data_IF_192079644014
#
_entry.id   IF_192079644014
#
_cell.length_a   1.000
_cell.length_b   1.000
_cell.length_c   1.000
_cell.angle_alpha   90.00
_cell.angle_beta   90.00
_cell.angle_gamma   90.00
#
_symmetry.space_group_name_H-M   'P 1'
#
loop_
_entity.id
_entity.type
_entity.pdbx_description
1 polymer ?
#
# COMPACT_ATOMS: atom_id res chain seq x y z
N UNK A 1 -3.96 16.44 9.33
CA UNK A 1 -3.51 15.00 9.85
C UNK A 1 -2.85 14.35 8.53
N UNK A 2 -1.83 13.58 9.03
CA UNK A 2 -1.37 12.63 7.89
C UNK A 2 -1.86 11.40 7.90
N UNK A 3 -2.33 10.56 6.35
CA UNK A 3 -2.46 9.28 6.29
C UNK A 3 -2.01 9.17 5.94
N UNK A 4 -1.42 7.28 6.16
CA UNK A 4 -0.90 6.51 5.94
C UNK A 4 -1.13 5.17 5.62
N UNK A 5 -1.03 4.42 4.61
CA UNK A 5 -1.38 3.37 4.48
C UNK A 5 -0.64 2.36 4.61
N UNK A 6 -1.24 1.20 5.93
CA UNK A 6 -0.38 0.19 6.71
C UNK A 6 -1.08 -1.25 6.12
N UNK A 7 0.03 -2.25 5.80
CA UNK A 7 -0.53 -3.40 6.08
C UNK A 7 -0.41 -3.94 7.17
N UNK A 8 -1.82 -5.20 7.60
CA UNK A 8 -2.17 -5.65 9.00
C UNK A 8 -2.34 -7.03 8.96
N UNK A 9 -1.51 -7.77 7.73
CA UNK A 9 -0.99 -8.68 7.47
C UNK A 9 0.30 -9.38 8.10
N UNK A 10 0.47 -10.77 7.73
CA UNK A 10 2.11 -10.73 8.22
C UNK A 10 2.92 -10.98 6.99
N UNK A 11 2.01 -11.15 5.69
CA UNK A 11 2.71 -10.49 4.14
C UNK A 11 3.23 -9.27 4.52
N UNK A 12 3.85 -9.15 3.18
CA UNK A 12 4.55 -7.90 2.72
C UNK A 12 3.60 -6.89 1.95
N UNK A 13 3.93 -5.25 2.45
CA UNK A 13 3.15 -4.59 1.59
C UNK A 13 2.80 -4.91 0.12
N UNK A 14 1.71 -4.77 -0.17
CA UNK A 14 1.18 -4.41 -2.35
C UNK A 14 0.23 -4.31 -2.18
N UNK A 15 -0.86 -3.53 -3.26
CA UNK A 15 -1.72 -2.83 -3.82
C UNK A 15 -2.23 -4.61 -5.03
N UNK A 16 -3.00 -4.67 -5.13
CA UNK A 16 -4.13 -5.46 -6.07
C UNK A 16 -3.98 -4.58 -7.36
N UNK A 17 -3.83 -5.50 -8.24
CA UNK A 17 -3.79 -4.63 -9.65
C UNK A 17 -4.83 -3.66 -10.20
N UNK A 18 -6.45 -3.71 -9.72
CA UNK A 18 -7.26 -3.14 -9.44
C UNK A 18 -7.23 -1.44 -9.34
N UNK A 19 -5.87 -1.79 -7.64
CA UNK A 19 -5.96 -0.15 -7.28
C UNK A 19 -4.55 -0.03 -8.10
N UNK A 20 -3.61 -0.85 -8.90
CA UNK A 20 -2.59 -0.22 -9.70
C UNK A 20 -3.46 0.60 -10.90
N UNK A 21 -4.21 -0.13 -11.49
CA UNK A 21 -5.02 0.44 -12.67
C UNK A 21 -5.32 1.72 -11.74
N UNK A 22 -6.06 2.32 -10.77
CA UNK A 22 -6.83 3.34 -10.46
C UNK A 22 -5.88 4.05 -9.93
N UNK A 23 -4.50 3.58 -9.48
CA UNK A 23 -3.40 4.65 -9.34
C UNK A 23 -3.18 5.36 -10.91
N UNK A 24 -2.90 4.65 -11.96
CA UNK A 24 -2.36 5.35 -12.39
C UNK A 24 -3.08 6.35 -13.79
N UNK A 25 -5.09 6.07 -13.22
CA UNK A 25 -5.73 6.49 -13.92
C UNK A 25 -5.55 7.93 -12.83
N UNK A 26 -5.03 8.09 -11.77
CA UNK A 26 -4.80 9.60 -11.06
C UNK A 26 -3.76 10.04 -11.19
N UNK A 27 -3.08 9.50 -11.96
CA UNK A 27 -1.71 10.04 -12.46
C UNK A 27 -0.45 9.32 -11.44
N UNK A 28 -0.82 9.07 -10.90
CA UNK A 28 0.32 8.40 -9.28
C UNK A 28 1.71 7.95 -10.25
N UNK A 29 2.80 8.77 -10.27
CA UNK A 29 4.19 8.67 -11.10
C UNK A 29 4.82 7.20 -10.59
N UNK A 30 4.90 6.70 -9.45
CA UNK A 30 5.82 5.23 -9.22
C UNK A 30 4.68 4.16 -10.07
N UNK A 31 3.22 4.05 -9.76
CA UNK A 31 2.17 3.35 -10.52
C UNK A 31 2.29 3.07 -12.23
N UNK A 32 2.63 4.67 -12.85
CA UNK A 32 2.73 4.66 -13.97
C UNK A 32 4.05 4.18 -14.43
N UNK A 33 5.03 3.76 -13.67
CA UNK A 33 6.88 3.45 -14.18
C UNK A 33 6.47 2.22 -13.73
N UNK A 34 6.08 1.46 -12.70
CA UNK A 34 6.21 0.13 -12.67
C UNK A 34 5.16 -0.63 -13.71
N UNK A 35 6.26 -1.65 -13.86
CA UNK A 35 5.55 -3.06 -14.64
C UNK A 35 4.53 -3.83 -14.49
N UNK A 36 3.41 -3.82 -15.34
CA UNK A 36 1.86 -4.30 -15.07
C UNK A 36 2.19 -5.30 -15.72
N UNK A 37 2.47 -6.87 -15.31
CA UNK A 37 2.64 -7.98 -15.02
C UNK A 37 0.83 -8.41 -15.41
N UNK A 38 0.11 -7.96 -14.74
CA UNK A 38 -1.31 -7.94 -14.90
C UNK A 38 -1.59 -7.80 -15.82
N UNK A 39 -1.42 -7.08 -16.96
CA UNK A 39 -2.38 -6.27 -18.15
C UNK A 39 -2.20 -7.32 -19.30
N UNK A 40 -1.42 -8.60 -19.25
CA UNK A 40 -1.19 -10.09 -19.60
C UNK A 40 -2.54 -10.89 -19.48
N UNK A 41 -3.07 -11.60 -18.58
CA UNK A 41 -3.48 -12.01 -17.64
C UNK A 41 -4.67 -11.48 -17.07
N UNK A 42 -5.76 -10.52 -17.14
CA UNK A 42 -6.66 -10.11 -16.09
C UNK A 42 -7.56 -10.36 -15.21
N UNK A 43 -7.83 -11.85 -15.89
CA UNK A 43 -8.40 -12.78 -15.39
C UNK A 43 -7.59 -13.93 -14.29
N UNK A 44 -6.37 -13.96 -14.54
CA UNK A 44 -5.41 -14.42 -13.53
C UNK A 44 -4.80 -13.20 -12.34
N UNK A 45 -4.79 -12.30 -12.74
CA UNK A 45 -4.47 -10.87 -11.83
C UNK A 45 -5.35 -10.85 -10.57
N UNK A 46 -5.76 -11.97 -10.40
CA UNK A 46 -6.46 -11.68 -8.76
C UNK A 46 -6.06 -12.32 -7.74
N UNK A 47 -6.51 -11.70 -6.08
CA UNK A 47 -5.73 -12.09 -4.75
C UNK A 47 -5.35 -13.17 -5.01
N UNK A 48 -5.74 -14.15 -5.62
CA UNK A 48 -4.93 -15.69 -5.35
C UNK A 48 -4.10 -15.88 -6.35
N UNK A 49 -3.31 -15.23 -7.00
CA UNK A 49 -2.00 -14.94 -7.86
C UNK A 49 -1.24 -14.26 -7.21
N UNK A 50 -0.03 -14.63 -6.83
CA UNK A 50 1.16 -14.30 -5.71
C UNK A 50 1.85 -13.30 -7.02
N UNK A 51 2.14 -13.72 -8.28
CA UNK A 51 3.16 -13.48 -9.00
C UNK A 51 2.48 -12.08 -10.12
N UNK A 52 1.10 -11.61 -10.01
CA UNK A 52 0.08 -11.15 -10.85
C UNK A 52 -0.78 -9.79 -9.66
N UNK A 53 -0.50 -10.04 -8.73
CA UNK A 53 -1.42 -8.81 -7.79
C UNK A 53 -0.64 -8.51 -6.84
N UNK A 54 0.66 -8.08 -6.66
CA UNK A 54 1.42 -7.34 -5.92
C UNK A 54 2.29 -6.37 -6.29
N UNK A 55 1.58 -5.11 -6.43
CA UNK A 55 2.18 -3.60 -6.80
C UNK A 55 2.31 -2.62 -5.96
N UNK A 56 2.86 -1.89 -6.21
CA UNK A 56 2.66 -0.29 -5.22
C UNK A 56 3.74 -0.42 -4.63
N UNK A 57 5.30 -1.33 -4.61
CA UNK A 57 5.95 -1.25 -3.26
C UNK A 57 6.90 -0.50 -3.12
N UNK A 58 6.91 0.59 -4.30
CA UNK A 58 7.46 1.79 -4.29
C UNK A 58 6.86 3.58 -4.12
N UNK A 59 5.58 3.02 -3.71
CA UNK A 59 4.94 4.28 -3.90
C UNK A 59 4.77 4.21 -1.96
N UNK A 60 4.87 5.93 -1.58
CA UNK A 60 5.04 6.65 -1.02
C UNK A 60 3.58 6.10 0.03
N UNK A 61 4.14 5.82 1.38
CA UNK A 61 2.53 5.38 2.37
C UNK A 61 1.93 6.29 2.70
N UNK A 62 2.34 7.46 2.63
CA UNK A 62 1.53 8.70 2.79
C UNK A 62 1.17 9.41 1.33
N UNK A 63 1.11 9.12 0.34
CA UNK A 63 0.66 9.27 -0.93
C UNK A 63 -0.92 9.77 -0.89
N UNK A 64 -0.92 10.62 -1.44
CA UNK A 64 -2.81 10.93 -1.13
C UNK A 64 -3.34 10.18 -2.44
N UNK A 65 -3.26 9.65 -3.10
CA UNK A 65 -3.74 8.67 -4.00
C UNK A 65 -3.57 7.61 -3.93
N UNK A 66 -2.65 6.92 -2.79
CA UNK A 66 -3.01 5.71 -1.83
C UNK A 66 -4.01 5.53 -1.35
N UNK A 67 -3.97 6.59 -0.30
CA UNK A 67 -4.74 6.81 0.82
C UNK A 67 -6.13 6.76 -0.25
N UNK A 68 -6.40 7.74 -1.53
CA UNK A 68 -7.62 8.02 -1.91
C UNK A 68 -8.20 6.45 -2.39
N UNK A 69 -7.31 5.40 -2.85
CA UNK A 69 -7.94 4.63 -3.41
C UNK A 69 -7.76 3.62 -2.35
N UNK A 70 -7.25 3.03 -1.39
CA UNK A 70 -7.85 2.17 0.13
C UNK A 70 -8.75 2.47 -0.40
N UNK A 71 -9.37 3.73 0.19
CA UNK A 71 -10.48 4.11 1.11
C UNK A 71 -11.40 4.26 -0.14
N UNK A 72 -11.26 4.51 -1.80
CA UNK A 72 -12.12 3.88 -2.54
C UNK A 72 -12.47 2.18 -2.33
N UNK A 73 -11.60 1.90 -2.43
CA UNK A 73 -11.78 0.25 -3.36
C UNK A 73 -11.94 -0.54 -1.91
N UNK A 74 -11.49 -0.30 -0.67
CA UNK A 74 -11.61 -1.10 0.48
C UNK A 74 -10.40 -2.33 0.68
N UNK A 75 -11.30 -3.57 0.42
CA UNK A 75 -10.28 -4.64 0.21
C UNK A 75 -10.28 -4.81 -1.16
N UNK A 76 -10.97 -4.68 -2.18
CA UNK A 76 -10.67 -4.69 -3.15
C UNK A 76 -9.07 -4.27 -3.71
N UNK A 77 -8.70 -3.14 -2.62
CA UNK A 77 -7.37 -2.38 -3.35
C UNK A 77 -6.16 -3.67 -2.80
N UNK A 78 -6.51 -4.72 -1.87
CA UNK A 78 -5.59 -5.66 -1.24
C UNK A 78 -4.79 -6.38 -1.99
N UNK A 79 -3.48 -6.39 -2.02
CA UNK A 79 -2.44 -7.16 -2.89
C UNK A 79 -2.33 -8.51 -2.44
N UNK A 80 -1.79 -9.29 -2.69
CA UNK A 80 -1.67 -10.73 -2.68
C UNK A 80 -1.29 -10.94 -0.92
N UNK A 81 -2.13 -11.75 0.29
CA UNK A 81 -1.90 -11.72 1.10
C UNK A 81 -1.88 -10.53 1.86
N UNK A 82 -2.10 -9.37 1.77
CA UNK A 82 -2.39 -8.42 2.11
C UNK A 82 -3.71 -7.82 2.57
N UNK A 83 -3.51 -6.69 4.06
CA UNK A 83 -4.68 -5.98 4.57
C UNK A 83 -4.46 -4.52 4.70
N UNK A 84 -4.77 -4.00 3.68
CA UNK A 84 -4.46 -2.51 3.60
C UNK A 84 -5.49 -1.89 4.57
N UNK A 85 -4.66 -0.73 5.44
CA UNK A 85 -5.35 0.32 6.54
C UNK A 85 -5.23 1.31 6.51
N UNK A 86 -5.89 2.34 6.30
CA UNK A 86 -5.10 4.05 7.02
C UNK A 86 -5.58 3.99 7.54
N UNK A 87 -4.40 5.12 8.39
CA UNK A 87 -4.40 5.60 9.91
C UNK A 87 -3.87 6.59 9.93
N UNK A 88 -4.47 7.78 10.92
CA UNK A 88 -3.94 8.98 10.82
C UNK A 88 -2.94 9.30 11.90
N UNK A 89 -1.77 10.45 11.88
CA UNK A 89 -0.96 10.67 12.39
C UNK A 89 -1.35 12.53 12.26
N UNK A 90 -0.20 12.95 13.59
CA UNK A 90 0.02 14.43 13.36
C UNK A 90 0.62 14.85 12.23
N UNK A 91 0.25 16.12 11.81
CA UNK A 91 1.20 16.60 10.34
C UNK A 91 2.64 16.45 10.73
N UNK A 92 2.91 17.08 11.74
CA UNK A 92 4.05 17.27 12.63
C UNK A 92 5.15 16.23 13.37
N UNK A 93 4.83 15.48 12.96
CA UNK A 93 5.89 14.20 13.66
C UNK A 93 6.70 13.51 12.47
N UNK A 94 7.64 13.30 12.54
CA UNK A 94 8.36 12.14 11.63
C UNK A 94 7.91 10.73 12.15
N UNK A 95 7.51 9.64 11.24
CA UNK A 95 7.38 8.44 11.23
C UNK A 95 7.96 7.19 10.43
N UNK A 96 8.14 6.47 11.15
CA UNK A 96 8.30 4.82 10.55
C UNK A 96 7.28 4.02 10.76
N UNK A 97 7.97 2.98 9.64
CA UNK A 97 6.63 1.58 9.66
C UNK A 97 7.11 0.61 10.73
N UNK A 98 6.97 0.32 11.89
CA UNK A 98 7.35 -0.83 12.31
C UNK A 98 6.49 -2.21 12.48
N UNK A 99 7.70 -3.18 12.22
CA UNK A 99 6.65 -4.42 12.10
C UNK A 99 6.54 -5.12 13.06
N UNK A 100 5.49 -5.66 13.44
CA UNK A 100 4.88 -6.16 14.74
C UNK A 100 4.00 -7.41 14.73
N UNK A 101 4.03 -8.55 16.12
CA UNK A 101 3.55 -9.60 15.69
C UNK A 101 2.49 -9.54 14.82
N UNK A 102 1.55 -8.75 14.24
CA UNK A 102 0.22 -8.78 13.92
C UNK A 102 0.25 -7.64 12.30
N UNK A 103 1.50 -7.53 12.12
CA UNK A 103 1.81 -6.64 10.69
C UNK A 103 2.08 -5.20 11.00
N UNK A 104 2.23 -4.10 10.01
CA UNK A 104 2.76 -3.19 10.20
C UNK A 104 1.85 -2.00 11.29
N UNK A 105 2.64 -1.59 11.68
CA UNK A 105 2.47 -0.25 12.81
C UNK A 105 3.16 0.84 12.18
N UNK A 106 2.53 1.69 12.62
CA UNK A 106 2.94 3.60 12.20
C UNK A 106 3.66 3.90 13.72
N UNK A 107 4.92 4.01 13.87
CA UNK A 107 5.25 4.62 15.12
C UNK A 107 5.88 5.97 14.70
N UNK A 108 6.16 7.28 15.92
CA UNK A 108 6.95 8.28 15.99
C UNK A 108 8.47 7.86 15.66
N UNK A 109 9.22 8.53 15.02
CA UNK A 109 10.60 8.30 15.20
C UNK A 109 11.13 9.05 16.34
N UNK A 110 11.48 8.26 17.47
CA UNK A 110 12.31 9.43 18.64
C UNK A 110 13.97 8.62 18.52
N UNK A 111 14.25 10.12 19.59
CA UNK A 111 15.68 9.87 19.74
C UNK A 111 16.07 8.66 20.56
N UNK A 112 16.99 7.92 20.50
CA UNK A 112 17.62 6.93 21.50
C UNK A 112 18.98 7.66 22.02
N UNK A 113 19.30 7.20 22.92
CA UNK A 113 20.88 7.77 23.88
C UNK A 113 20.88 6.40 24.48
N UNK A 114 22.59 5.87 24.16
CA UNK A 114 22.89 5.10 24.57
C UNK A 114 24.08 5.50 26.01
#
# INVERSE_FOLDING_TARGET
MKRIVINRSYDEFCISHKALIRLRELGQLQALAETDRGAYWPQAAGPREPSLNQYGKLIPRDDENLVRVVEELREAADGHAAKLKVVSIPDDVNWVIAKTEGGEQVSEVHRTWG
#
